data_IF_457217141592
#
_entry.id   IF_457217141592
#
_cell.length_a   1.000
_cell.length_b   1.000
_cell.length_c   1.000
_cell.angle_alpha   90.00
_cell.angle_beta   90.00
_cell.angle_gamma   90.00
#
_symmetry.space_group_name_H-M   'P 1'
#
loop_
_entity.id
_entity.type
_entity.pdbx_description
1 polymer ?
#
# COMPACT_ATOMS: atom_id res chain seq x y z
N UNK A 1 -11.28 -15.69 14.28
CA UNK A 1 -12.35 -14.86 12.92
C UNK A 1 -11.28 -14.39 12.27
N UNK A 2 -11.89 -14.34 10.97
CA UNK A 2 -11.00 -13.39 9.86
C UNK A 2 -11.84 -12.02 9.11
N UNK A 3 -11.76 -11.18 10.27
CA UNK A 3 -13.02 -9.96 9.54
C UNK A 3 -12.48 -8.68 8.82
N UNK A 4 -13.03 -8.09 8.33
CA UNK A 4 -12.70 -7.38 7.42
C UNK A 4 -13.27 -6.02 8.28
N UNK A 5 -12.41 -4.57 7.91
CA UNK A 5 -13.19 -3.43 8.46
C UNK A 5 -13.18 -2.24 7.78
N UNK A 6 -13.63 -1.21 8.18
CA UNK A 6 -13.35 0.10 7.67
C UNK A 6 -12.87 0.98 7.99
N UNK A 7 -11.87 1.85 7.44
CA UNK A 7 -11.38 3.09 7.98
C UNK A 7 -12.43 4.19 7.92
N UNK A 8 -13.63 5.25 8.82
CA UNK A 8 -14.48 6.05 8.15
C UNK A 8 -13.64 7.25 8.90
N UNK A 9 -12.60 7.51 9.31
CA UNK A 9 -11.75 8.56 9.95
C UNK A 9 -12.08 9.73 8.81
N UNK A 10 -11.54 11.04 9.50
CA UNK A 10 -11.59 12.25 9.08
C UNK A 10 -10.57 12.07 7.67
N UNK A 11 -10.61 13.37 6.65
CA UNK A 11 -9.15 12.96 5.96
C UNK A 11 -8.38 13.58 6.68
N UNK A 12 -7.00 13.65 5.95
CA UNK A 12 -5.87 14.31 7.15
C UNK A 12 -5.32 13.58 8.14
N UNK A 13 -6.07 12.40 9.10
CA UNK A 13 -5.80 11.72 9.89
C UNK A 13 -4.81 10.12 9.88
N UNK A 14 -4.17 10.45 8.81
CA UNK A 14 -3.15 9.63 8.55
C UNK A 14 -3.19 8.24 7.93
N UNK A 15 -4.39 8.31 7.49
CA UNK A 15 -4.84 6.72 7.11
C UNK A 15 -3.92 5.61 6.19
N UNK A 16 -3.25 6.52 5.76
CA UNK A 16 -2.35 5.68 4.55
C UNK A 16 -1.37 5.39 5.46
N UNK A 17 -0.45 5.97 6.54
CA UNK A 17 -0.03 5.64 7.27
C UNK A 17 -0.26 4.60 7.87
N UNK A 18 -1.25 4.53 8.91
CA UNK A 18 -1.81 3.73 9.44
C UNK A 18 -2.05 2.18 8.55
N UNK A 19 -2.15 2.62 7.15
CA UNK A 19 -2.35 1.13 6.25
C UNK A 19 -0.78 0.43 5.84
N UNK A 20 0.08 1.69 5.60
CA UNK A 20 1.38 1.56 5.43
C UNK A 20 1.98 0.00 6.59
N UNK A 21 2.07 0.87 7.62
CA UNK A 21 2.03 0.45 9.35
C UNK A 21 1.50 -1.05 9.52
N UNK A 22 0.61 -1.09 9.04
CA UNK A 22 -0.43 -2.49 9.22
C UNK A 22 0.33 -3.62 8.04
N UNK A 23 0.68 -2.81 7.30
CA UNK A 23 1.43 -3.73 5.78
C UNK A 23 2.88 -4.59 6.60
N UNK A 24 3.66 -3.56 6.89
CA UNK A 24 4.69 -3.67 7.42
C UNK A 24 4.67 -4.50 9.04
N UNK A 25 3.87 -4.17 9.52
CA UNK A 25 3.63 -5.62 10.81
C UNK A 25 3.50 -6.60 10.44
N UNK A 26 2.25 -6.87 9.42
CA UNK A 26 2.24 -8.12 8.85
C UNK A 26 3.24 -8.78 8.35
N UNK A 27 4.48 -8.35 7.29
CA UNK A 27 5.20 -8.76 7.19
C UNK A 27 6.07 -9.71 7.90
N UNK A 28 6.76 -8.28 8.92
CA UNK A 28 7.50 -8.58 10.25
C UNK A 28 7.57 -9.67 11.03
N UNK A 29 5.95 -9.96 11.71
CA UNK A 29 5.18 -10.79 12.46
C UNK A 29 5.36 -12.38 11.17
N UNK A 30 5.89 -12.40 9.82
CA UNK A 30 5.85 -14.09 9.36
C UNK A 30 4.38 -14.09 9.12
N UNK A 31 3.18 -13.10 9.27
CA UNK A 31 1.87 -13.36 9.14
C UNK A 31 1.46 -13.19 7.48
N UNK A 32 2.41 -13.25 6.79
CA UNK A 32 1.66 -12.33 5.13
C UNK A 32 2.85 -13.02 4.20
N UNK A 33 3.01 -14.18 3.68
CA UNK A 33 3.47 -14.29 2.64
C UNK A 33 3.62 -14.48 1.20
N UNK A 34 2.52 -13.70 1.19
CA UNK A 34 2.11 -13.52 -0.26
C UNK A 34 1.81 -11.68 -0.41
N UNK A 35 2.06 -11.83 -1.93
CA UNK A 35 1.77 -10.15 -2.39
C UNK A 35 0.53 -9.24 -1.59
N UNK A 36 0.84 -7.93 -1.44
CA UNK A 36 -0.41 -7.48 -0.86
C UNK A 36 -0.62 -6.38 -1.85
N UNK A 37 -2.14 -6.28 -2.18
CA UNK A 37 -2.72 -5.22 -3.38
C UNK A 37 -3.23 -3.72 -2.53
N UNK A 38 -2.81 -2.28 -2.89
CA UNK A 38 -3.34 -1.35 -2.69
C UNK A 38 -3.82 -0.86 -3.96
N UNK A 39 -5.43 -0.58 -3.79
CA UNK A 39 -6.58 0.00 -5.10
C UNK A 39 -5.86 1.26 -4.47
N UNK A 40 -6.17 2.09 -5.46
CA UNK A 40 -6.57 3.97 -5.08
C UNK A 40 -6.48 4.73 -6.30
N UNK A 41 -7.45 5.85 -6.42
CA UNK A 41 -7.25 6.70 -7.70
C UNK A 41 -6.00 6.85 -8.05
N UNK A 42 -6.04 7.30 -9.26
CA UNK A 42 -4.26 7.58 -9.95
C UNK A 42 -3.92 8.46 -9.28
N UNK A 43 -4.71 9.70 -9.00
CA UNK A 43 -3.79 10.95 -8.84
C UNK A 43 -3.05 10.86 -7.09
N UNK A 44 -3.24 9.45 -6.22
CA UNK A 44 -2.65 9.08 -4.91
C UNK A 44 -1.61 8.18 -4.95
N UNK A 45 -1.33 7.84 -6.23
CA UNK A 45 -0.40 6.49 -6.33
C UNK A 45 0.60 6.83 -6.33
N UNK A 46 1.52 7.85 -6.86
CA UNK A 46 2.69 8.51 -6.23
C UNK A 46 3.00 8.62 -4.84
N UNK A 47 1.59 9.29 -4.26
CA UNK A 47 1.98 9.86 -2.60
C UNK A 47 2.20 8.18 -2.10
N UNK A 48 1.40 7.06 -2.53
CA UNK A 48 1.46 6.01 -1.93
C UNK A 48 2.49 5.43 -1.78
N UNK A 49 3.52 5.10 -2.90
CA UNK A 49 4.64 4.64 -3.43
C UNK A 49 6.00 5.54 -2.31
N UNK A 50 5.48 6.89 -2.28
CA UNK A 50 6.22 7.98 -1.53
C UNK A 50 5.95 7.38 -0.22
N UNK A 51 5.10 7.40 0.34
CA UNK A 51 4.78 6.64 1.89
C UNK A 51 5.64 5.33 2.30
N UNK A 52 5.32 4.43 1.34
CA UNK A 52 5.58 3.36 1.59
C UNK A 52 7.53 3.51 1.65
N UNK A 53 8.14 3.92 0.40
CA UNK A 53 9.39 4.00 0.46
C UNK A 53 10.16 4.96 1.87
N UNK A 54 9.64 5.68 1.99
CA UNK A 54 9.89 6.49 3.43
C UNK A 54 9.68 5.51 4.85
N UNK A 55 8.59 4.97 4.83
CA UNK A 55 8.08 4.34 6.07
C UNK A 55 8.16 2.88 6.26
N UNK A 56 8.13 2.10 5.13
CA UNK A 56 8.60 0.62 5.18
C UNK A 56 9.30 0.57 3.88
N UNK A 57 10.72 0.97 3.69
CA UNK A 57 11.36 0.32 2.43
C UNK A 57 11.61 -0.99 2.59
N UNK A 58 11.53 -1.46 2.97
CA UNK A 58 11.74 -3.01 3.06
C UNK A 58 10.43 -4.05 2.14
N UNK A 59 9.08 -3.29 2.12
CA UNK A 59 8.51 -3.70 1.59
C UNK A 59 8.39 -3.91 -0.44
N UNK A 60 9.41 -2.89 -0.99
CA UNK A 60 9.31 -2.78 -2.18
C UNK A 60 8.03 -2.49 -3.24
N UNK A 61 7.27 -0.91 -3.09
CA UNK A 61 6.10 -1.37 -3.68
C UNK A 61 6.63 -0.99 -5.22
N UNK A 62 5.35 -2.33 -5.95
CA UNK A 62 5.37 -2.07 -6.97
C UNK A 62 3.74 -1.12 -8.00
N UNK A 63 4.46 0.29 -8.39
CA UNK A 63 3.12 1.11 -9.10
C UNK A 63 2.72 0.39 -10.28
N UNK A 64 1.35 -0.19 -10.51
CA UNK A 64 0.83 -0.69 -11.74
C UNK A 64 -0.02 0.36 -12.23
N UNK A 65 1.13 1.67 -13.03
CA UNK A 65 0.07 2.61 -13.57
C UNK A 65 1.05 3.00 -15.10
N UNK A 66 -0.07 3.52 -16.04
CA UNK A 66 1.13 3.71 -17.10
C UNK A 66 -0.24 3.42 -18.00
N UNK A 67 0.56 3.52 -19.79
CA UNK A 67 -0.01 2.93 -20.76
C UNK A 67 -0.30 1.59 -20.91
N UNK A 68 -0.70 0.63 -22.00
CA UNK A 68 -0.30 -0.59 -22.11
C UNK A 68 0.98 -1.01 -22.19
N UNK A 69 1.59 -0.36 -22.71
CA UNK A 69 3.10 -0.74 -22.84
C UNK A 69 3.93 -0.63 -21.40
N UNK A 70 3.80 0.43 -21.00
CA UNK A 70 4.40 0.64 -19.70
C UNK A 70 4.05 -0.72 -18.76
N UNK A 71 2.91 -1.15 -18.69
CA UNK A 71 2.65 -2.14 -17.69
C UNK A 71 2.59 -3.31 -17.83
N UNK A 72 3.40 -3.50 -19.36
CA UNK A 72 3.76 -4.64 -20.02
C UNK A 72 5.12 -4.99 -19.55
N UNK A 73 6.02 -3.52 -19.66
CA UNK A 73 7.47 -3.63 -19.17
C UNK A 73 7.82 -3.56 -17.41
N UNK A 74 6.52 -3.44 -16.84
CA UNK A 74 6.92 -3.80 -14.95
C UNK A 74 7.02 -5.83 -14.87
#
# INVERSE_FOLDING_TARGET
>A
HQMSGVLADEMGLGKTLQAVSLLAHLAEAGRSKGPHLVAAPKAVLSNWVAEMSRWAPGLEPLCYDGDRGERRAL
#
